data_IF_246422619583
#
_entry.id   IF_246422619583
#
_cell.length_a   1.000
_cell.length_b   1.000
_cell.length_c   1.000
_cell.angle_alpha   90.00
_cell.angle_beta   90.00
_cell.angle_gamma   90.00
#
_symmetry.space_group_name_H-M   'P 1'
#
loop_
_entity.id
_entity.type
_entity.pdbx_description
1 polymer ?
#
# COMPACT_ATOMS: atom_id res chain seq x y z
N UNK A 1 -5.31 17.70 12.98
CA UNK A 1 -4.16 17.46 12.12
C UNK A 1 -4.05 15.77 11.88
N UNK A 2 -4.04 15.43 10.91
CA UNK A 2 -4.96 13.89 10.56
C UNK A 2 -3.06 13.32 10.68
N UNK A 3 -2.43 13.69 9.77
CA UNK A 3 -1.26 13.26 9.95
C UNK A 3 -0.32 12.42 11.03
N UNK A 4 -0.83 13.26 12.08
CA UNK A 4 0.21 12.36 13.60
C UNK A 4 -0.75 11.36 14.26
N UNK A 5 -1.97 11.13 13.79
CA UNK A 5 -2.96 10.12 14.00
C UNK A 5 -2.35 8.97 13.51
N UNK A 6 -1.97 8.67 11.97
CA UNK A 6 -1.58 7.54 11.39
C UNK A 6 -0.31 7.45 11.83
N UNK A 7 0.67 8.42 11.84
CA UNK A 7 1.69 8.07 12.18
C UNK A 7 2.22 7.20 13.54
N UNK A 8 0.82 7.75 14.46
CA UNK A 8 1.07 6.65 15.79
C UNK A 8 0.63 5.30 15.43
N UNK A 9 -0.28 5.02 14.56
CA UNK A 9 -0.66 3.68 13.90
C UNK A 9 0.39 2.59 13.51
N UNK A 10 1.93 3.66 12.29
CA UNK A 10 3.05 3.24 11.93
C UNK A 10 3.89 2.20 13.13
N UNK A 11 5.08 2.07 12.61
CA UNK A 11 6.11 0.92 13.37
C UNK A 11 6.78 2.41 13.93
N UNK A 12 7.64 1.80 15.42
CA UNK A 12 8.21 2.61 15.65
C UNK A 12 9.57 3.40 15.09
N UNK A 13 10.49 2.76 14.02
CA UNK A 13 11.61 2.80 13.26
C UNK A 13 10.60 3.48 11.84
N UNK A 14 9.37 3.67 11.58
CA UNK A 14 9.04 4.32 10.31
C UNK A 14 9.60 5.74 10.48
N UNK A 15 10.18 5.57 9.30
CA UNK A 15 10.57 7.03 8.48
C UNK A 15 9.95 7.75 8.11
N UNK A 16 9.01 9.01 8.28
CA UNK A 16 7.98 9.79 7.62
C UNK A 16 8.18 9.99 6.66
N UNK A 17 7.86 9.84 5.09
CA UNK A 17 8.47 10.82 3.95
C UNK A 17 8.53 12.22 4.08
N UNK A 18 8.69 12.87 2.92
CA UNK A 18 8.60 14.55 3.01
C UNK A 18 7.12 14.91 2.23
N UNK A 19 6.60 15.54 2.76
CA UNK A 19 5.20 15.87 2.45
C UNK A 19 5.27 17.03 1.31
N UNK A 20 4.71 17.22 0.04
CA UNK A 20 4.46 18.07 -0.69
C UNK A 20 3.09 18.14 -1.05
N UNK A 21 2.59 19.23 -1.05
CA UNK A 21 1.26 20.24 -1.13
C UNK A 21 1.21 20.39 -2.64
N UNK A 22 0.57 20.09 -3.74
CA UNK A 22 0.10 20.64 -4.81
C UNK A 22 -1.04 19.88 -6.11
N UNK A 23 -1.29 20.71 -6.49
CA UNK A 23 -2.24 20.55 -7.68
C UNK A 23 -1.83 19.43 -8.41
N UNK A 24 -2.42 17.79 -8.01
CA UNK A 24 -1.95 16.95 -8.76
C UNK A 24 -2.21 16.67 -10.40
N UNK A 25 -3.17 17.48 -10.46
CA UNK A 25 -3.59 17.46 -12.57
C UNK A 25 -2.98 18.17 -12.56
N UNK A 26 -2.45 18.87 -12.59
CA UNK A 26 -1.45 19.89 -13.09
C UNK A 26 -0.19 19.60 -13.75
N UNK A 27 0.03 18.16 -13.35
CA UNK A 27 1.22 17.45 -13.77
C UNK A 27 0.78 16.29 -14.59
N UNK A 28 -0.45 15.65 -14.24
CA UNK A 28 -0.89 14.53 -14.32
C UNK A 28 -2.37 14.67 -14.66
N UNK A 29 -2.83 15.27 -15.78
CA UNK A 29 -4.24 15.92 -16.18
C UNK A 29 -5.54 14.73 -15.87
N UNK A 30 -5.06 13.42 -16.26
CA UNK A 30 -6.11 12.26 -16.47
C UNK A 30 -5.93 11.70 -14.70
N UNK A 31 -4.82 12.08 -14.19
CA UNK A 31 -5.14 11.36 -12.49
C UNK A 31 -5.87 12.22 -11.80
N UNK A 32 -7.27 11.25 -11.35
CA UNK A 32 -7.95 11.42 -10.30
C UNK A 32 -7.60 11.03 -9.26
N UNK A 33 -6.60 11.50 -8.38
CA UNK A 33 -5.92 10.97 -7.29
C UNK A 33 -6.06 11.95 -6.20
N UNK A 34 -6.04 11.69 -5.36
CA UNK A 34 -6.41 12.20 -3.37
C UNK A 34 -4.63 12.53 -3.29
N UNK A 35 -4.11 11.56 -3.12
CA UNK A 35 -2.49 11.32 -2.95
C UNK A 35 -1.59 10.32 -3.93
N UNK A 36 -0.26 10.56 -3.58
CA UNK A 36 0.20 9.99 -4.10
C UNK A 36 1.45 9.56 -3.80
N UNK A 37 2.17 8.37 -3.31
CA UNK A 37 3.36 8.56 -3.17
C UNK A 37 4.72 8.21 -4.29
N UNK A 38 5.75 9.25 -4.16
CA UNK A 38 6.89 9.14 -5.14
C UNK A 38 8.17 8.54 -4.16
N UNK A 39 8.48 7.31 -4.72
CA UNK A 39 9.90 6.78 -4.01
C UNK A 39 11.14 7.21 -4.37
N UNK A 40 10.83 7.59 -5.52
CA UNK A 40 12.59 8.17 -5.61
C UNK A 40 13.31 9.20 -4.82
N UNK A 41 11.89 10.26 -4.38
CA UNK A 41 12.17 11.48 -3.74
C UNK A 41 11.68 10.81 -2.38
N UNK A 42 11.48 10.06 -2.38
CA UNK A 42 10.46 9.66 -0.68
C UNK A 42 9.65 10.58 -0.37
N UNK A 43 9.03 11.25 -1.07
CA UNK A 43 7.61 12.20 -0.91
C UNK A 43 5.88 11.83 -0.86
N UNK A 44 5.45 11.66 -0.16
CA UNK A 44 3.91 11.95 -0.28
C UNK A 44 3.33 12.89 -0.45
N UNK A 45 3.07 13.04 -1.72
CA UNK A 45 2.37 14.00 -2.32
C UNK A 45 0.74 14.32 -2.30
N UNK A 46 -0.08 15.48 -1.52
CA UNK A 46 -0.91 15.52 -1.50
C UNK A 46 -1.75 16.59 -2.03
N UNK A 47 -2.80 16.28 -3.13
CA UNK A 47 -3.90 17.09 -3.95
C UNK A 47 -4.47 18.41 -2.90
N UNK A 48 -3.94 19.36 -3.53
CA UNK A 48 -4.15 20.53 -2.80
C UNK A 48 -5.86 20.51 -3.12
N UNK A 49 -6.33 20.39 -3.93
CA UNK A 49 -7.67 20.06 -4.40
C UNK A 49 -9.03 19.19 -2.89
N UNK A 50 -7.67 18.17 -2.10
CA UNK A 50 -8.17 18.02 -1.31
C UNK A 50 -8.36 18.87 0.43
N UNK A 51 -8.42 19.83 0.23
CA UNK A 51 -8.22 20.08 1.31
C UNK A 51 -9.29 20.30 3.00
N UNK A 52 -10.06 19.86 2.43
CA UNK A 52 -10.96 19.33 3.82
C UNK A 52 -12.02 18.14 3.74
N UNK A 53 -12.06 17.18 5.06
CA UNK A 53 -12.69 15.96 5.09
C UNK A 53 -14.08 16.30 4.41
N UNK A 54 -14.52 17.11 4.07
CA UNK A 54 -16.05 16.77 3.29
C UNK A 54 -15.39 16.31 1.72
N UNK A 55 -14.39 17.03 1.40
CA UNK A 55 -13.70 16.05 0.10
C UNK A 55 -13.36 15.06 -0.38
N UNK A 56 -12.52 14.44 0.74
CA UNK A 56 -11.78 13.62 1.07
C UNK A 56 -13.24 12.77 1.00
N UNK A 57 -13.80 12.69 1.91
CA UNK A 57 -14.91 11.31 2.36
C UNK A 57 -16.18 11.95 1.04
N UNK A 58 -16.65 12.66 -0.29
CA UNK A 58 -17.04 12.72 -1.05
C UNK A 58 -16.74 12.02 -2.51
N UNK A 59 -15.35 11.92 -2.16
CA UNK A 59 -14.29 11.06 -3.10
C UNK A 59 -14.44 9.18 -2.65
N UNK A 60 -14.11 9.23 -1.29
CA UNK A 60 -13.93 7.96 -1.04
C UNK A 60 -15.20 7.17 -1.24
N UNK A 61 -16.26 7.83 -0.28
CA UNK A 61 -17.65 7.18 -0.68
C UNK A 61 -18.08 6.66 -1.96
N UNK A 62 -17.47 7.51 -2.84
CA UNK A 62 -18.56 7.30 -4.52
C UNK A 62 -17.28 5.70 -4.69
N UNK A 63 -16.66 5.60 -3.93
CA UNK A 63 -15.26 4.57 -4.69
C UNK A 63 -15.61 3.33 -3.50
N UNK A 64 -16.38 3.36 -2.42
CA UNK A 64 -17.15 2.11 -1.43
C UNK A 64 -16.91 0.92 -2.26
N UNK A 65 -16.50 0.18 -1.37
CA UNK A 65 -16.38 -1.43 -2.09
C UNK A 65 -15.06 -1.59 -2.88
N UNK A 66 -14.57 -0.72 -3.69
CA UNK A 66 -13.40 -0.19 -4.60
C UNK A 66 -11.60 -0.68 -3.21
N UNK A 67 -11.62 0.54 -2.49
CA UNK A 67 -10.92 0.59 -1.58
C UNK A 67 -11.30 -0.09 -0.61
N UNK A 68 -10.02 -0.95 -0.01
CA UNK A 68 -10.03 -1.49 1.55
C UNK A 68 -10.87 -0.63 3.04
N UNK A 69 -10.37 1.21 2.68
CA UNK A 69 -10.00 1.53 3.72
C UNK A 69 -11.16 3.00 3.14
N UNK A 70 -12.28 3.33 3.25
CA UNK A 70 -13.33 4.73 2.98
C UNK A 70 -12.77 5.74 3.94
N UNK A 71 -12.41 5.75 4.86
CA UNK A 71 -11.93 6.79 6.12
C UNK A 71 -11.71 8.18 4.98
N UNK A 72 -11.52 9.56 6.23
CA UNK A 72 -10.49 10.35 5.59
C UNK A 72 -9.35 10.06 5.72
N UNK A 73 -8.65 8.98 6.35
CA UNK A 73 -6.96 8.51 6.67
C UNK A 73 -7.02 8.00 5.50
N UNK A 74 -8.17 6.70 4.78
CA UNK A 74 -8.41 5.67 3.83
C UNK A 74 -6.60 6.57 2.89
N UNK A 75 -6.69 7.00 2.20
CA UNK A 75 -5.79 7.64 1.11
C UNK A 75 -4.52 7.84 1.87
N UNK A 76 -4.29 8.50 2.58
CA UNK A 76 -2.98 8.77 3.19
C UNK A 76 -1.99 7.38 3.60
N UNK A 77 -3.19 6.10 4.39
CA UNK A 77 -2.60 4.72 4.50
C UNK A 77 -1.91 4.13 3.43
N UNK A 78 -3.23 4.09 2.31
CA UNK A 78 -2.44 3.27 1.49
C UNK A 78 -1.39 4.13 1.08
N UNK A 79 -1.15 5.62 0.72
CA UNK A 79 0.19 5.78 0.22
C UNK A 79 1.52 5.65 1.38
N UNK A 80 1.08 5.50 2.33
CA UNK A 80 2.03 5.55 3.24
C UNK A 80 2.79 3.43 3.51
N UNK A 81 1.32 3.27 2.69
CA UNK A 81 1.39 1.88 2.22
C UNK A 81 2.82 1.14 1.43
N UNK A 82 2.34 1.80 0.22
CA UNK A 82 3.27 2.25 -0.75
C UNK A 82 4.59 2.17 0.39
N UNK A 83 5.64 3.24 0.93
CA UNK A 83 6.35 3.43 1.42
C UNK A 83 6.99 2.18 2.29
N UNK A 84 6.01 1.57 3.56
CA UNK A 84 6.32 0.39 4.03
C UNK A 84 6.39 -1.04 2.79
N UNK A 85 5.98 -1.02 2.10
CA UNK A 85 6.15 -2.23 0.83
C UNK A 85 7.78 -2.23 0.49
N UNK A 86 8.09 -0.75 0.09
CA UNK A 86 9.34 -0.76 -0.41
C UNK A 86 10.22 -0.68 0.59
N UNK A 87 9.98 -0.20 1.79
CA UNK A 87 11.10 -0.13 3.12
C UNK A 87 11.44 -1.94 3.24
N UNK A 88 10.13 -2.77 2.98
CA UNK A 88 10.51 -4.46 3.30
C UNK A 88 10.98 -4.95 2.17
N UNK A 89 10.92 -4.03 0.84
CA UNK A 89 11.90 -4.56 -0.11
C UNK A 89 13.37 -4.41 0.01
N UNK A 90 13.77 -3.11 1.17
CA UNK A 90 14.80 -2.41 0.97
C UNK A 90 15.43 -3.32 2.19
N UNK A 91 14.73 -3.67 3.24
CA UNK A 91 15.19 -4.81 4.57
C UNK A 91 15.30 -6.13 3.77
N UNK A 92 14.74 -6.73 2.86
CA UNK A 92 15.00 -7.77 2.43
C UNK A 92 16.28 -7.70 1.68
N UNK A 93 16.35 -6.61 0.29
CA UNK A 93 17.56 -6.85 -0.07
C UNK A 93 18.64 -6.93 1.15
N UNK A 94 18.55 -5.94 2.11
CA UNK A 94 19.83 -5.91 2.84
C UNK A 94 20.19 -7.41 3.72
N UNK A 95 18.94 -8.19 4.28
CA UNK A 95 19.13 -9.53 4.69
C UNK A 95 19.95 -10.57 3.68
N UNK A 96 19.44 -10.53 2.32
CA UNK A 96 20.20 -11.25 1.34
C UNK A 96 21.09 -11.03 0.54
N UNK A 97 21.43 -9.73 0.49
CA UNK A 97 22.90 -9.22 0.20
C UNK A 97 22.69 -8.90 -1.35
N UNK A 98 21.03 -8.37 -1.63
CA UNK A 98 20.90 -8.45 -2.71
C UNK A 98 20.74 -7.33 -3.30
N UNK A 99 20.71 -6.92 -4.89
CA UNK A 99 20.58 -5.54 -5.34
C UNK A 99 19.06 -5.12 -5.10
N UNK A 100 18.61 -4.13 -5.17
CA UNK A 100 17.04 -3.64 -5.00
C UNK A 100 16.26 -4.38 -6.45
N UNK A 101 16.79 -4.26 -7.28
CA UNK A 101 16.08 -4.67 -8.34
C UNK A 101 15.57 -6.17 -8.34
N UNK A 102 16.54 -7.16 -7.60
CA UNK A 102 16.73 -8.46 -7.59
C UNK A 102 15.71 -8.71 -6.41
N UNK A 103 15.42 -8.09 -5.74
CA UNK A 103 15.08 -8.33 -4.17
C UNK A 103 13.83 -7.72 -4.63
N UNK A 104 13.15 -6.95 -4.98
CA UNK A 104 12.08 -6.42 -5.10
C UNK A 104 11.09 -7.20 -6.12
N UNK A 105 11.79 -8.01 -7.24
CA UNK A 105 11.44 -9.12 -8.17
C UNK A 105 10.74 -10.45 -7.14
N UNK A 106 11.93 -10.90 -6.67
CA UNK A 106 11.92 -11.74 -5.38
C UNK A 106 11.06 -11.50 -4.52
N UNK A 107 11.25 -10.74 -3.56
CA UNK A 107 9.80 -10.45 -2.77
C UNK A 107 8.63 -9.88 -3.13
N UNK A 108 7.98 -9.79 -4.24
CA UNK A 108 6.99 -9.71 -4.72
C UNK A 108 6.50 -10.73 -5.49
N UNK A 109 7.04 -11.91 -6.20
CA UNK A 109 7.21 -12.87 -6.60
C UNK A 109 6.66 -14.14 -5.30
N UNK A 110 7.24 -13.72 -4.21
CA UNK A 110 7.22 -14.63 -2.88
C UNK A 110 5.35 -14.16 -2.64
N UNK A 111 4.87 -12.89 -2.23
CA UNK A 111 4.04 -12.64 -2.02
C UNK A 111 3.12 -13.10 -3.14
N UNK A 112 3.38 -13.12 -4.56
CA UNK A 112 2.00 -13.55 -5.43
C UNK A 112 1.88 -15.25 -5.45
N UNK A 113 3.19 -16.05 -5.34
CA UNK A 113 2.79 -17.22 -4.65
C UNK A 113 1.94 -17.81 -3.81
N UNK A 114 2.07 -16.70 -2.32
CA UNK A 114 1.45 -17.22 -2.05
C UNK A 114 -0.41 -16.70 -1.73
N UNK A 115 -0.79 -15.72 -2.32
CA UNK A 115 -1.82 -14.99 -3.04
C UNK A 115 -2.33 -16.31 -4.11
N UNK A 116 -1.71 -16.41 -4.98
CA UNK A 116 -1.95 -17.57 -5.68
C UNK A 116 -2.55 -19.01 -5.16
N UNK A 117 -1.81 -19.57 -4.10
CA UNK A 117 -2.39 -20.43 -2.90
C UNK A 117 -3.41 -20.33 -2.41
N UNK A 118 -4.04 -18.94 -2.14
CA UNK A 118 -5.38 -18.32 -1.29
C UNK A 118 -5.86 -18.46 -2.28
N UNK A 119 -6.10 -18.09 -3.62
CA UNK A 119 -7.19 -17.83 -4.67
C UNK A 119 -7.30 -19.38 -5.05
N UNK A 120 -6.51 -20.48 -5.33
CA UNK A 120 -6.73 -21.67 -5.75
C UNK A 120 -7.86 -21.77 -5.04
N UNK A 121 -8.48 -22.05 -3.97
CA UNK A 121 -9.47 -22.07 -3.50
C UNK A 121 -10.39 -21.56 -3.27
N UNK A 122 -9.93 -20.00 -2.82
CA UNK A 122 -11.29 -19.28 -3.17
C UNK A 122 -11.24 -17.92 -4.60
N UNK A 123 -10.94 -17.96 -5.42
CA UNK A 123 -10.63 -16.92 -6.68
C UNK A 123 -10.67 -15.84 -6.75
N UNK A 124 -11.61 -15.21 -5.45
CA UNK A 124 -11.69 -14.30 -4.80
C UNK A 124 -11.22 -13.66 -4.03
N UNK A 125 -10.30 -14.45 -3.07
CA UNK A 125 -9.74 -14.05 -2.37
C UNK A 125 -9.16 -12.72 -1.62
N UNK A 126 -8.50 -12.18 -2.49
CA UNK A 126 -7.86 -10.85 -2.72
C UNK A 126 -9.02 -9.89 -2.44
N UNK A 127 -10.34 -9.92 -3.55
CA UNK A 127 -11.19 -9.23 -3.38
C UNK A 127 -12.04 -9.03 -1.80
N UNK A 128 -12.12 -10.58 -1.77
CA UNK A 128 -12.68 -10.47 -0.42
C UNK A 128 -12.26 -10.34 1.23
N UNK A 129 -10.91 -10.73 0.61
CA UNK A 129 -10.14 -10.09 2.23
C UNK A 129 -9.57 -8.53 2.57
N UNK A 130 -8.98 -8.14 0.99
CA UNK A 130 -8.76 -6.71 0.77
C UNK A 130 -9.64 -6.04 0.27
N UNK A 131 -9.46 -5.58 -1.34
CA UNK A 131 -10.37 -4.98 -2.00
C UNK A 131 -10.53 -5.28 -3.54
N UNK A 132 -11.46 -4.71 -3.97
CA UNK A 132 -11.62 -4.90 -5.65
C UNK A 132 -10.07 -3.90 -5.79
N UNK A 133 -9.75 -2.88 -5.67
CA UNK A 133 -8.29 -2.58 -6.27
C UNK A 133 -7.07 -2.94 -6.23
N UNK A 134 -7.19 -4.30 -4.81
CA UNK A 134 -6.09 -4.76 -4.67
C UNK A 134 -6.47 -6.00 -5.24
N UNK A 135 -7.45 -7.01 -5.64
CA UNK A 135 -7.73 -7.71 -6.58
C UNK A 135 -7.62 -7.39 -8.04
N UNK A 136 -8.03 -6.62 -8.53
CA UNK A 136 -7.13 -5.60 -9.85
C UNK A 136 -5.42 -5.32 -10.09
N UNK A 137 -5.24 -5.25 -8.85
CA UNK A 137 -3.48 -5.25 -8.57
C UNK A 137 -2.97 -6.64 -8.88
N UNK A 138 -3.57 -7.64 -8.31
CA UNK A 138 -3.02 -8.98 -8.41
C UNK A 138 -3.33 -10.04 -9.67
N UNK A 139 -4.90 -9.31 -10.76
CA UNK A 139 -4.40 -9.59 -11.69
C UNK A 139 -3.67 -9.48 -12.26
N UNK A 140 -3.34 -8.23 -12.27
CA UNK A 140 -1.96 -7.05 -13.25
C UNK A 140 -0.82 -7.53 -12.83
N UNK A 141 -0.29 -8.09 -11.20
CA UNK A 141 1.08 -8.72 -11.31
C UNK A 141 0.68 -7.24 -10.51
N UNK A 142 0.64 -6.39 -10.28
CA UNK A 142 1.13 -4.84 -9.07
C UNK A 142 0.59 -5.36 -7.66
N UNK A 143 1.65 -5.86 -7.35
CA UNK A 143 2.06 -6.31 -5.85
C UNK A 143 1.99 -4.91 -5.00
N UNK A 144 2.36 -4.17 -5.32
CA UNK A 144 2.44 -2.75 -4.52
C UNK A 144 1.13 -1.85 -4.25
N UNK A 145 0.22 -2.15 -5.21
CA UNK A 145 -0.90 -1.93 -4.99
C UNK A 145 -2.09 -3.15 -4.38
N UNK A 146 -1.31 -3.88 -3.85
CA UNK A 146 -2.29 -5.00 -2.95
C UNK A 146 -1.73 -4.86 -1.56
N UNK A 147 -0.24 -4.46 -1.23
CA UNK A 147 0.39 -3.88 -0.09
C UNK A 147 0.18 -2.50 0.17
N UNK A 148 -0.05 -1.28 -0.27
CA UNK A 148 -0.81 -0.53 -0.10
C UNK A 148 -2.33 -0.75 0.58
N UNK A 149 -2.80 -1.73 -0.09
CA UNK A 149 -4.24 -1.83 0.20
C UNK A 149 -4.22 -2.42 1.85
N UNK A 150 -3.26 -3.15 1.79
CA UNK A 150 -3.13 -4.10 3.17
C UNK A 150 -2.78 -3.28 4.02
N UNK A 151 -2.00 -2.21 4.26
CA UNK A 151 -1.43 -1.71 4.70
C UNK A 151 -2.57 -0.18 5.42
N UNK A 152 -3.73 -0.02 4.62
CA UNK A 152 -4.65 0.97 4.43
C UNK A 152 -5.76 0.16 5.69
N UNK A 153 -5.82 -0.83 5.48
CA UNK A 153 -7.02 -1.54 6.67
C UNK A 153 -6.58 -1.54 8.00
N UNK A 154 -7.68 -0.85 8.76
CA UNK A 154 -7.64 -0.78 10.13
C UNK A 154 -7.51 -1.81 10.71
N UNK A 155 -7.60 -3.15 9.98
CA UNK A 155 -7.91 -4.08 10.91
C UNK A 155 -7.97 -5.40 9.73
N UNK A 156 -6.18 -5.68 9.87
CA UNK A 156 -5.67 -6.40 9.08
C UNK A 156 -5.65 -8.27 8.78
N UNK A 157 -6.05 -8.83 7.86
CA UNK A 157 -6.70 -10.00 7.70
C UNK A 157 -5.68 -11.24 8.78
N UNK A 158 -5.58 -12.05 9.74
CA UNK A 158 -4.53 -12.80 10.26
C UNK A 158 -4.02 -13.50 9.30
N UNK A 159 -4.27 -14.26 8.03
CA UNK A 159 -3.52 -14.81 6.98
C UNK A 159 -2.42 -13.86 6.18
N UNK A 160 -2.51 -12.29 6.07
CA UNK A 160 -2.33 -11.54 5.46
C UNK A 160 -0.69 -11.56 6.50
N UNK A 161 -0.82 -11.34 7.79
CA UNK A 161 -0.02 -10.82 8.56
C UNK A 161 1.08 -12.43 8.51
N UNK A 162 0.29 -13.84 8.47
CA UNK A 162 0.77 -14.76 8.66
C UNK A 162 1.81 -15.09 7.13
N UNK A 163 1.00 -14.46 6.30
CA UNK A 163 2.07 -14.44 5.01
C UNK A 163 2.82 -13.29 4.72
N UNK A 164 3.25 -12.66 5.26
CA UNK A 164 4.27 -11.60 5.16
C UNK A 164 5.06 -11.93 6.62
N UNK A 165 5.03 -12.34 7.60
CA UNK A 165 5.92 -12.92 8.48
C UNK A 165 6.28 -14.27 7.67
N UNK A 166 5.69 -15.19 7.15
CA UNK A 166 6.57 -15.92 6.07
C UNK A 166 7.82 -15.47 5.52
N UNK A 167 6.63 -15.04 4.06
CA UNK A 167 8.04 -14.10 3.13
C UNK A 167 8.78 -13.44 3.91
N UNK A 168 8.90 -12.74 4.83
CA UNK A 168 10.04 -12.22 6.32
C UNK A 168 10.93 -13.17 6.34
N UNK A 169 10.43 -14.31 6.96
CA UNK A 169 11.26 -15.28 7.95
C UNK A 169 11.69 -16.29 7.40
N UNK A 170 11.68 -16.49 6.09
CA UNK A 170 12.16 -17.30 5.35
C UNK A 170 13.50 -17.77 4.63
N UNK A 171 14.13 -17.26 5.69
CA UNK A 171 15.70 -16.53 5.70
C UNK A 171 16.32 -17.19 6.83
N UNK A 172 16.10 -17.94 7.49
CA UNK A 172 16.97 -18.00 8.36
C UNK A 172 17.18 -19.79 8.28
N UNK A 173 17.38 -20.04 7.34
CA UNK A 173 17.73 -21.30 7.09
C UNK A 173 19.00 -21.14 6.15
#
# INVERSE_FOLDING_TARGET
MQLKKVQRELPDDFEMPRIAICDIKKYYPDLDAIAGYDRESNTLIWNVNFDSKKKILKFVQRQKGYFTNTSVLGPLRHELGHKQHYDMIEKFASIHELGYTVAEKEFNANILRVLDECTRYDPLWVKNNLSTYAYQGYEKGFVNEIMAEYFAKTEPTKEIDRILREVMANDET
#
